data_IF_429762717540
#
_entry.id   IF_429762717540
#
_cell.length_a   1.000
_cell.length_b   1.000
_cell.length_c   1.000
_cell.angle_alpha   90.00
_cell.angle_beta   90.00
_cell.angle_gamma   90.00
#
_symmetry.space_group_name_H-M   'P 1'
#
loop_
_entity.id
_entity.type
_entity.pdbx_description
1 polymer ?
#
# COMPACT_ATOMS: atom_id res chain seq x y z
N UNK A 1 -3.75 30.58 74.91
CA UNK A 1 -2.92 30.75 73.23
C UNK A 1 -3.21 29.86 72.69
N UNK A 2 -3.82 30.03 71.67
CA UNK A 2 -3.64 28.99 70.42
C UNK A 2 -3.08 29.30 69.41
N UNK A 3 -2.22 28.41 69.33
CA UNK A 3 -1.30 28.04 68.11
C UNK A 3 -2.00 28.13 66.71
N UNK A 4 -2.06 28.90 65.57
CA UNK A 4 -2.29 28.31 64.77
C UNK A 4 -1.01 27.85 63.59
N UNK A 5 -1.31 26.52 63.37
CA UNK A 5 -0.58 25.65 62.19
C UNK A 5 -0.66 26.86 60.70
N UNK A 6 0.49 27.03 60.05
CA UNK A 6 0.73 27.38 59.39
C UNK A 6 0.74 26.36 58.23
N UNK A 7 -0.05 25.84 57.26
CA UNK A 7 0.33 25.27 56.37
C UNK A 7 1.42 25.25 54.72
N UNK A 8 2.10 24.74 54.77
CA UNK A 8 2.84 24.70 53.64
C UNK A 8 1.89 24.96 52.13
N UNK A 9 2.25 26.06 51.48
CA UNK A 9 1.90 26.67 50.19
C UNK A 9 2.78 24.69 48.94
N UNK A 10 1.67 24.11 48.16
CA UNK A 10 1.86 23.94 47.29
C UNK A 10 2.65 23.71 46.50
N UNK A 11 3.96 23.93 46.16
CA UNK A 11 4.38 24.39 44.82
C UNK A 11 3.67 23.60 43.56
N UNK A 12 2.95 24.33 42.88
CA UNK A 12 2.34 23.21 41.36
C UNK A 12 3.79 23.28 40.32
N UNK A 13 3.51 21.88 40.31
CA UNK A 13 4.51 21.21 39.14
C UNK A 13 4.41 21.86 37.95
N UNK A 14 5.38 22.60 37.48
CA UNK A 14 5.34 23.03 36.23
C UNK A 14 5.17 22.02 35.16
N UNK A 15 4.18 22.46 34.13
CA UNK A 15 4.33 21.41 33.01
C UNK A 15 5.44 21.21 32.16
N UNK A 16 6.17 19.81 32.25
CA UNK A 16 6.87 19.93 31.07
C UNK A 16 6.46 20.16 29.68
N UNK A 17 6.61 21.39 29.35
CA UNK A 17 6.17 21.89 27.70
C UNK A 17 7.57 20.81 27.05
N UNK A 18 7.09 19.51 26.65
CA UNK A 18 8.02 19.17 25.46
C UNK A 18 8.19 19.85 24.33
N UNK A 19 8.85 20.53 23.83
CA UNK A 19 9.58 21.14 22.05
C UNK A 19 9.99 20.18 21.46
N UNK A 20 8.91 19.87 20.39
CA UNK A 20 9.40 19.40 18.97
C UNK A 20 10.22 20.10 18.27
N UNK A 21 11.45 19.77 18.09
CA UNK A 21 12.51 20.12 17.18
C UNK A 21 13.02 19.71 16.28
N UNK A 22 12.97 20.02 15.13
CA UNK A 22 12.99 19.26 13.46
C UNK A 22 14.84 19.40 13.72
N UNK A 23 15.49 17.87 13.44
CA UNK A 23 16.61 18.22 13.42
C UNK A 23 17.45 18.17 12.16
N UNK A 24 16.47 17.99 11.17
CA UNK A 24 17.03 17.92 9.78
C UNK A 24 16.52 18.70 8.76
N UNK A 25 16.34 18.95 7.40
CA UNK A 25 15.58 19.18 6.70
C UNK A 25 14.99 17.92 6.43
N UNK A 26 13.81 18.02 6.07
CA UNK A 26 12.79 16.45 5.69
C UNK A 26 13.35 16.23 4.41
N UNK A 27 13.67 15.35 4.13
CA UNK A 27 14.02 14.44 2.70
C UNK A 27 12.21 14.37 2.31
N UNK A 28 11.99 14.70 2.20
CA UNK A 28 10.35 14.20 2.28
C UNK A 28 10.06 13.08 0.86
N UNK A 29 11.03 12.92 -0.11
CA UNK A 29 11.18 11.82 -1.22
C UNK A 29 11.68 10.75 -1.05
N UNK A 30 12.66 10.58 -0.17
CA UNK A 30 13.33 9.82 0.35
C UNK A 30 12.37 8.75 1.85
N UNK A 31 11.75 8.99 2.18
CA UNK A 31 10.76 8.65 3.35
C UNK A 31 9.60 7.99 2.52
N UNK A 32 8.72 8.89 1.23
CA UNK A 32 7.81 8.41 0.37
C UNK A 32 8.26 7.44 -0.61
N UNK A 33 9.50 7.30 -0.83
CA UNK A 33 10.01 6.39 -1.46
C UNK A 33 10.04 5.08 -0.86
N UNK A 34 10.72 4.89 0.68
CA UNK A 34 10.26 3.66 1.77
C UNK A 34 8.58 3.15 1.92
N UNK A 35 8.05 4.37 1.69
CA UNK A 35 6.40 4.42 2.02
C UNK A 35 6.16 3.26 0.78
N UNK A 36 6.56 3.60 -0.67
CA UNK A 36 6.36 3.13 -1.86
C UNK A 36 6.73 2.08 -2.11
N UNK A 37 7.71 1.99 -1.67
CA UNK A 37 8.65 0.73 -1.70
C UNK A 37 8.23 -0.74 -1.13
N UNK A 38 7.94 -0.01 0.04
CA UNK A 38 6.62 -1.32 1.03
C UNK A 38 5.83 -1.40 0.07
N UNK A 39 5.16 -1.13 -0.13
CA UNK A 39 3.55 -1.22 -0.89
C UNK A 39 3.79 -2.23 -1.49
N UNK A 40 4.83 -1.76 -2.37
CA UNK A 40 5.55 -2.95 -3.88
C UNK A 40 5.89 -4.23 -3.14
N UNK A 41 6.58 -4.28 -1.83
CA UNK A 41 7.15 -5.35 -1.17
C UNK A 41 6.03 -6.57 -0.94
N UNK A 42 4.76 -5.55 -0.97
CA UNK A 42 4.00 -6.18 0.50
C UNK A 42 2.75 -6.76 -0.99
N UNK A 43 3.13 -5.97 -2.28
CA UNK A 43 2.19 -6.76 -3.40
C UNK A 43 2.56 -8.65 -3.74
N UNK A 44 4.19 -8.35 -3.48
CA UNK A 44 4.61 -9.47 -3.87
C UNK A 44 4.49 -10.39 -2.60
N UNK A 45 4.91 -10.49 -1.68
CA UNK A 45 4.44 -10.96 -0.15
C UNK A 45 2.85 -11.10 -0.62
N UNK A 46 2.13 -10.95 -0.84
CA UNK A 46 0.84 -10.92 -0.93
C UNK A 46 0.31 -12.07 -2.11
N UNK A 47 1.18 -11.74 -3.12
CA UNK A 47 0.74 -12.49 -4.29
C UNK A 47 1.44 -14.18 -4.08
N UNK A 48 2.14 -14.38 -3.13
CA UNK A 48 2.48 -16.01 -3.50
C UNK A 48 1.07 -16.79 -2.86
N UNK A 49 1.73 -17.87 -3.80
CA UNK A 49 0.47 -18.71 -3.76
C UNK A 49 0.90 -19.88 -3.07
N UNK A 50 -0.45 -20.79 -2.55
CA UNK A 50 -0.09 -22.04 -1.69
C UNK A 50 0.94 -23.30 -2.78
N UNK A 51 1.33 -22.66 -3.92
CA UNK A 51 1.59 -23.94 -4.86
C UNK A 51 3.25 -23.43 -4.58
N UNK A 52 3.84 -22.02 -4.17
CA UNK A 52 5.17 -21.03 -4.24
C UNK A 52 5.34 -21.53 -2.93
N UNK A 53 4.48 -21.74 -1.87
CA UNK A 53 4.84 -21.91 -0.38
C UNK A 53 5.48 -23.01 0.17
N UNK A 54 4.67 -24.01 -0.99
CA UNK A 54 4.81 -25.57 -0.44
C UNK A 54 5.87 -26.00 -1.61
N UNK A 55 5.94 -25.45 -2.67
CA UNK A 55 7.70 -25.64 -3.71
C UNK A 55 8.60 -25.26 -2.72
N UNK A 56 8.59 -23.95 -1.63
CA UNK A 56 9.96 -23.61 -1.28
C UNK A 56 9.88 -24.54 0.16
N UNK A 57 9.21 -25.43 0.35
CA UNK A 57 7.98 -25.89 1.57
C UNK A 57 8.86 -25.09 2.96
N UNK A 58 8.41 -23.49 2.70
CA UNK A 58 8.37 -22.54 4.21
C UNK A 58 6.94 -21.79 3.99
N UNK A 59 6.56 -21.71 5.31
CA UNK A 59 5.38 -20.99 6.01
C UNK A 59 5.90 -19.50 5.28
N UNK A 60 4.68 -18.63 4.87
CA UNK A 60 4.66 -17.12 4.44
C UNK A 60 5.58 -16.56 5.59
N UNK A 61 4.66 -16.83 7.13
CA UNK A 61 5.64 -16.08 7.44
C UNK A 61 7.33 -16.11 7.90
N UNK A 62 8.07 -16.96 7.76
CA UNK A 62 9.32 -17.61 7.72
C UNK A 62 9.61 -17.74 6.28
N UNK A 63 9.38 -16.76 5.34
CA UNK A 63 9.93 -17.12 3.86
C UNK A 63 10.50 -15.80 3.86
N UNK A 64 12.26 -16.41 3.36
CA UNK A 64 12.98 -14.76 2.97
C UNK A 64 12.83 -13.99 2.38
N UNK A 65 13.57 -12.59 2.29
CA UNK A 65 13.62 -11.75 1.16
C UNK A 65 13.98 -12.59 -0.24
N UNK A 66 15.39 -13.23 -0.18
CA UNK A 66 15.91 -14.11 -1.17
C UNK A 66 15.40 -15.31 -1.74
N UNK A 67 13.97 -15.96 -0.64
CA UNK A 67 13.59 -16.88 -1.24
C UNK A 67 12.13 -16.43 -2.20
N UNK A 68 11.75 -15.06 -1.13
CA UNK A 68 10.25 -14.34 -1.91
C UNK A 68 10.99 -14.15 -3.77
N UNK A 69 11.86 -13.56 -3.91
CA UNK A 69 13.09 -12.75 -4.66
C UNK A 69 12.98 -14.06 -6.00
N UNK A 70 13.25 -15.38 -5.29
CA UNK A 70 13.44 -16.39 -6.74
C UNK A 70 11.99 -17.16 -7.04
N UNK A 71 10.75 -16.86 -6.27
CA UNK A 71 9.89 -16.97 -6.80
C UNK A 71 9.38 -16.03 -7.62
N UNK A 72 9.39 -14.66 -7.12
CA UNK A 72 8.83 -13.57 -8.10
C UNK A 72 9.04 -13.54 -9.40
N UNK A 73 7.88 -13.73 -10.29
CA UNK A 73 8.24 -14.18 -11.36
C UNK A 73 8.23 -12.67 -12.66
N UNK A 74 9.48 -12.10 -12.18
CA UNK A 74 9.38 -10.62 -12.73
C UNK A 74 9.34 -10.39 -13.94
N UNK A 75 10.13 -11.44 -15.06
CA UNK A 75 10.58 -11.48 -16.03
C UNK A 75 8.57 -11.53 -16.79
N UNK A 76 8.04 -12.67 -16.16
CA UNK A 76 7.01 -12.71 -16.75
C UNK A 76 5.87 -12.05 -16.59
N UNK A 77 6.20 -10.84 -16.26
CA UNK A 77 5.32 -9.21 -15.15
C UNK A 77 3.71 -9.02 -16.27
N UNK A 78 3.11 -9.48 -16.17
CA UNK A 78 1.30 -8.89 -17.08
C UNK A 78 0.67 -8.42 -15.71
N UNK A 79 1.05 -7.94 -14.48
CA UNK A 79 0.07 -8.02 -13.53
C UNK A 79 1.37 -7.81 -12.19
N UNK A 80 1.90 -7.94 -11.44
CA UNK A 80 2.70 -7.01 -10.35
C UNK A 80 3.53 -5.35 -10.60
N UNK A 81 3.46 -5.32 -11.57
CA UNK A 81 3.79 -3.57 -11.42
C UNK A 81 2.20 -2.93 -10.98
N UNK A 82 1.11 -4.03 -11.88
CA UNK A 82 -0.30 -3.37 -11.22
C UNK A 82 -0.70 -3.39 -10.14
N UNK A 83 -0.63 -4.68 -9.35
CA UNK A 83 -0.80 -4.98 -7.88
C UNK A 83 0.07 -3.80 -6.96
N UNK A 84 1.51 -3.97 -7.16
CA UNK A 84 2.18 -3.05 -6.46
C UNK A 84 1.54 -1.52 -6.62
N UNK A 85 1.33 -0.99 -7.59
CA UNK A 85 0.63 0.25 -8.12
C UNK A 85 -1.01 0.78 -7.51
N UNK A 86 -1.55 -0.69 -7.33
CA UNK A 86 -2.94 -0.52 -6.26
C UNK A 86 -2.45 -0.94 -5.04
N UNK A 87 -1.47 -1.47 -4.48
CA UNK A 87 -1.23 -0.92 -3.14
C UNK A 87 -0.92 0.08 -2.89
N UNK A 88 0.06 0.82 -3.66
CA UNK A 88 0.62 1.96 -3.42
C UNK A 88 -0.54 3.13 -3.76
N UNK A 89 -1.51 3.04 -4.06
CA UNK A 89 -2.42 3.48 -4.38
C UNK A 89 -3.51 3.82 -2.85
N UNK A 90 -3.54 2.38 -2.83
CA UNK A 90 -4.64 2.33 -1.34
C UNK A 90 -3.96 2.74 -0.19
N UNK A 91 -2.50 2.46 0.21
CA UNK A 91 -1.57 2.82 1.15
C UNK A 91 -2.02 5.17 1.44
N UNK A 92 -1.64 5.14 0.14
CA UNK A 92 -1.14 6.56 0.12
C UNK A 92 -3.46 7.32 0.35
N UNK A 93 -4.28 6.68 0.29
CA UNK A 93 -5.13 6.80 0.98
C UNK A 93 -5.40 6.93 2.11
N UNK A 94 -5.20 5.75 2.29
CA UNK A 94 -5.49 5.47 3.95
C UNK A 94 -4.62 6.20 4.69
N UNK A 95 -3.29 6.71 4.48
CA UNK A 95 -2.39 7.68 5.03
C UNK A 95 -2.29 8.64 4.68
N UNK A 96 -3.69 9.30 3.76
CA UNK A 96 -3.90 11.04 3.79
C UNK A 96 -2.84 11.56 2.73
N UNK A 97 -2.27 11.00 1.85
CA UNK A 97 -1.13 11.79 0.84
C UNK A 97 -1.89 12.39 0.41
N UNK A 98 -1.48 13.88 -0.03
CA UNK A 98 -2.41 15.59 -0.64
C UNK A 98 -2.15 15.13 -1.97
N UNK A 99 -1.41 14.67 -2.40
CA UNK A 99 -1.06 14.40 -4.44
C UNK A 99 -2.04 12.96 -4.67
N UNK A 100 -2.95 12.39 -3.77
CA UNK A 100 -3.22 10.98 -3.94
C UNK A 100 -4.65 11.61 -3.97
N UNK A 101 -5.04 12.08 -2.24
CA UNK A 101 -6.19 12.42 -1.90
C UNK A 101 -6.97 13.21 -2.56
N UNK A 102 -6.52 14.25 -2.82
CA UNK A 102 -7.37 15.75 -3.29
C UNK A 102 -7.21 15.42 -4.67
N UNK A 103 -7.22 14.66 -5.77
CA UNK A 103 -7.84 14.53 -6.97
C UNK A 103 -8.88 13.35 -6.69
N UNK A 104 -9.03 12.89 -6.06
CA UNK A 104 -9.81 11.41 -5.42
C UNK A 104 -10.59 11.93 -5.17
N UNK A 105 -10.69 12.85 -4.32
CA UNK A 105 -12.30 13.15 -3.51
C UNK A 105 -12.39 14.53 -4.28
N UNK A 106 -12.01 15.12 -5.38
CA UNK A 106 -12.72 16.02 -6.34
C UNK A 106 -13.24 14.68 -7.50
N UNK A 107 -12.83 13.96 -8.07
CA UNK A 107 -13.53 12.97 -8.37
C UNK A 107 -14.63 12.33 -7.75
N UNK A 108 -15.04 11.91 -6.58
CA UNK A 108 -16.00 11.30 -6.03
C UNK A 108 -16.68 12.59 -5.83
N UNK A 109 -16.63 13.56 -5.34
CA UNK A 109 -18.05 14.75 -5.48
C UNK A 109 -18.44 15.18 -6.85
N UNK A 110 -17.39 14.68 -7.85
CA UNK A 110 -18.11 14.71 -9.18
C UNK A 110 -18.67 13.60 -9.84
N UNK A 111 -18.61 12.45 -9.42
CA UNK A 111 -19.33 11.33 -9.10
C UNK A 111 -20.64 11.05 -8.47
N UNK A 112 -20.97 11.99 -7.71
CA UNK A 112 -21.98 11.86 -7.08
C UNK A 112 -22.35 13.22 -5.74
N UNK A 113 -23.33 14.11 -6.24
CA UNK A 113 -23.89 15.15 -5.58
C UNK A 113 -24.16 15.08 -4.31
N UNK A 114 -24.18 14.21 -3.39
CA UNK A 114 -24.55 13.38 -1.76
C UNK A 114 -23.47 12.56 -1.40
N UNK A 115 -22.50 12.62 -1.62
CA UNK A 115 -21.66 12.38 -0.93
C UNK A 115 -20.62 13.58 -0.57
N UNK A 116 -20.61 13.58 0.71
CA UNK A 116 -20.46 14.67 1.95
C UNK A 116 -18.93 15.04 1.27
N UNK A 117 -19.85 16.75 1.38
CA UNK A 117 -18.34 17.76 1.36
C UNK A 117 -17.16 17.98 2.26
N UNK A 118 -15.94 17.45 2.29
CA UNK A 118 -15.17 17.96 3.07
C UNK A 118 -14.68 16.52 4.27
N UNK A 119 -14.98 15.51 3.58
CA UNK A 119 -14.70 13.96 4.31
C UNK A 119 -13.54 13.68 3.56
N UNK A 120 -12.57 12.95 4.17
CA UNK A 120 -10.91 12.59 4.13
C UNK A 120 -11.42 11.30 3.04
N UNK A 121 -11.21 11.13 1.72
CA UNK A 121 -11.45 9.70 1.38
C UNK A 121 -11.17 8.59 1.69
N UNK A 122 -11.42 7.47 2.04
CA UNK A 122 -11.07 6.25 2.50
C UNK A 122 -11.18 4.92 0.94
N UNK A 123 -10.94 3.69 1.36
CA UNK A 123 -10.54 2.90 -0.09
C UNK A 123 -10.49 1.44 1.19
N UNK A 124 -11.31 0.18 0.17
CA UNK A 124 -11.23 -1.02 0.45
C UNK A 124 -10.08 -1.88 -0.73
N UNK A 125 -9.67 -1.99 -0.77
CA UNK A 125 -8.81 -3.06 -1.70
C UNK A 125 -9.59 -4.42 -1.69
N UNK A 126 -9.77 -4.28 -3.42
CA UNK A 126 -10.16 -5.29 -3.67
C UNK A 126 -9.89 -5.91 -5.12
N UNK A 127 -10.23 -6.98 -6.22
CA UNK A 127 -9.37 -7.88 -6.70
C UNK A 127 -9.59 -8.88 -6.97
N UNK A 128 -10.09 -9.65 -8.07
CA UNK A 128 -10.41 -11.03 -8.32
C UNK A 128 -8.69 -12.19 -8.02
N UNK A 129 -7.93 -11.24 -8.48
CA UNK A 129 -6.77 -12.05 -8.64
C UNK A 129 -6.25 -12.01 -7.07
N UNK A 130 -7.00 -11.43 -6.49
CA UNK A 130 -6.90 -11.64 -4.95
C UNK A 130 -7.78 -12.40 -3.50
N UNK A 131 -8.88 -12.39 -4.49
CA UNK A 131 -10.22 -13.42 -3.76
C UNK A 131 -9.46 -14.46 -3.89
N UNK A 132 -8.45 -15.10 -4.55
CA UNK A 132 -8.04 -16.85 -4.16
C UNK A 132 -6.92 -16.70 -2.82
N UNK A 133 -6.49 -15.62 -2.35
CA UNK A 133 -5.92 -15.58 -0.98
C UNK A 133 -6.98 -16.08 -0.14
N UNK A 134 -6.75 -17.05 1.21
CA UNK A 134 -7.35 -17.44 2.09
C UNK A 134 -7.71 -16.56 3.31
N UNK A 135 -8.85 -15.72 3.14
CA UNK A 135 -9.35 -14.92 4.08
C UNK A 135 -9.52 -13.74 4.17
N UNK A 136 -9.07 -13.36 2.66
CA UNK A 136 -8.77 -11.84 1.83
C UNK A 136 -10.72 -11.69 1.07
N UNK A 137 -11.65 -12.63 0.68
CA UNK A 137 -12.82 -12.10 1.00
C UNK A 137 -13.79 -11.87 2.39
N UNK A 138 -13.76 -12.56 2.68
CA UNK A 138 -13.65 -12.95 4.21
C UNK A 138 -13.36 -11.27 4.94
N UNK A 139 -12.24 -10.76 5.00
CA UNK A 139 -11.82 -9.25 5.54
C UNK A 139 -12.63 -8.60 4.85
N UNK A 140 -12.65 -8.55 2.89
CA UNK A 140 -13.32 -7.24 2.42
C UNK A 140 -14.99 -7.16 3.28
N UNK A 141 -15.19 -8.42 3.21
CA UNK A 141 -16.49 -7.95 3.61
C UNK A 141 -17.06 -7.59 5.06
N UNK A 142 -16.14 -8.17 6.48
CA UNK A 142 -15.73 -8.06 7.51
C UNK A 142 -15.85 -6.60 7.78
N UNK A 143 -14.67 -5.54 6.57
CA UNK A 143 -14.46 -4.75 6.78
C UNK A 143 -15.36 -3.81 6.30
N UNK A 144 -15.94 -3.92 4.96
CA UNK A 144 -17.37 -3.20 4.91
C UNK A 144 -18.49 -3.37 5.74
N UNK A 145 -18.70 -4.32 6.26
CA UNK A 145 -19.86 -4.97 6.87
C UNK A 145 -21.14 -4.92 6.16
N UNK A 146 -21.90 -4.99 7.18
CA UNK A 146 -23.43 -5.53 6.94
C UNK A 146 -23.77 -4.66 6.09
N UNK A 147 -23.62 -3.16 6.07
CA UNK A 147 -24.81 -1.95 5.73
C UNK A 147 -23.70 -1.50 4.91
N UNK A 148 -23.39 -1.92 4.17
CA UNK A 148 -22.76 -1.33 3.06
C UNK A 148 -23.21 -1.39 1.57
N UNK A 149 -23.25 -0.37 1.19
CA UNK A 149 -24.01 -0.29 -0.52
C UNK A 149 -22.48 0.34 -1.88
N UNK A 150 -22.62 -0.33 -2.92
CA UNK A 150 -21.99 0.01 -3.68
C UNK A 150 -23.05 1.35 -4.78
N UNK A 151 -22.27 2.24 -5.45
CA UNK A 151 -23.07 3.20 -5.70
C UNK A 151 -22.67 2.63 -7.84
N UNK A 152 -23.34 2.27 -8.14
CA UNK A 152 -22.70 1.99 -9.91
C UNK A 152 -23.67 3.00 -10.72
N UNK A 153 -23.53 3.00 -11.70
CA UNK A 153 -23.31 4.25 -13.18
C UNK A 153 -24.93 4.46 -13.07
N UNK A 154 -25.62 5.68 -13.14
CA UNK A 154 -27.24 5.97 -13.53
C UNK A 154 -27.85 5.79 -12.30
N UNK A 155 -29.21 6.24 -12.24
CA UNK A 155 -30.09 6.42 -11.43
C UNK A 155 -30.29 5.45 -10.50
N UNK A 156 -31.21 5.13 -9.21
CA UNK A 156 -31.67 3.95 -8.91
C UNK A 156 -31.24 3.79 -7.45
N UNK A 157 -31.55 2.64 -7.37
CA UNK A 157 -31.36 1.99 -5.36
C UNK A 157 -29.65 1.52 -5.48
N UNK A 158 -29.04 2.13 -4.28
CA UNK A 158 -27.84 1.22 -4.28
C UNK A 158 -27.77 -0.28 -4.00
N UNK A 159 -26.42 -1.02 -4.62
CA UNK A 159 -26.57 -1.92 -4.21
C UNK A 159 -25.76 -2.51 -2.84
N UNK A 160 -26.62 -3.38 -2.31
CA UNK A 160 -25.91 -4.10 -1.18
C UNK A 160 -24.65 -4.50 -1.09
N UNK A 161 -23.67 -4.58 -0.38
CA UNK A 161 -22.54 -4.51 -0.51
C UNK A 161 -22.09 -6.73 -0.55
N UNK A 162 -22.49 -7.00 0.44
CA UNK A 162 -22.53 -8.41 1.11
C UNK A 162 -23.51 -9.30 -0.06
N UNK A 163 -24.33 -9.21 -0.81
CA UNK A 163 -24.95 -10.22 -1.60
C UNK A 163 -24.24 -10.79 -3.02
N UNK A 164 -23.45 -9.64 -3.47
CA UNK A 164 -22.51 -9.64 -5.15
C UNK A 164 -21.49 -10.07 -4.87
N UNK A 165 -20.53 -9.36 -3.54
CA UNK A 165 -19.06 -8.94 -3.71
C UNK A 165 -18.84 -10.53 -4.21
N UNK A 166 -18.61 -11.76 -3.20
CA UNK A 166 -18.29 -13.16 -2.93
C UNK A 166 -18.76 -13.48 -4.79
N UNK A 167 -19.79 -13.06 -5.71
CA UNK A 167 -19.75 -13.44 -6.96
C UNK A 167 -18.81 -12.82 -8.10
N UNK A 168 -19.25 -11.43 -7.55
CA UNK A 168 -17.67 -10.54 -8.76
C UNK A 168 -16.66 -11.38 -8.60
N UNK A 169 -16.15 -11.53 -6.81
CA UNK A 169 -14.87 -12.14 -6.66
C UNK A 169 -14.26 -13.46 -8.11
N UNK A 170 -15.55 -14.06 -8.32
CA UNK A 170 -15.19 -15.48 -9.46
C UNK A 170 -14.99 -14.89 -10.76
N UNK A 171 -14.94 -13.32 -11.15
CA UNK A 171 -14.37 -12.80 -12.09
C UNK A 171 -14.88 -12.55 -13.57
N UNK A 172 -14.22 -12.62 -14.42
CA UNK A 172 -14.91 -12.58 -15.94
C UNK A 172 -16.26 -13.99 -16.17
N UNK A 173 -16.24 -14.94 -14.94
CA UNK A 173 -17.03 -15.77 -14.59
C UNK A 173 -18.57 -15.49 -14.32
N UNK A 174 -18.14 -14.57 -13.35
CA UNK A 174 -19.53 -13.90 -12.68
C UNK A 174 -20.29 -13.34 -13.51
N UNK A 175 -20.08 -12.46 -14.73
CA UNK A 175 -20.57 -11.55 -15.41
C UNK A 175 -21.99 -12.19 -15.64
N UNK A 176 -22.29 -13.54 -16.19
CA UNK A 176 -23.67 -13.77 -16.34
C UNK A 176 -24.70 -13.99 -15.53
N UNK A 177 -24.13 -13.94 -13.89
CA UNK A 177 -24.79 -13.94 -12.59
C UNK A 177 -24.82 -12.59 -12.28
N UNK A 178 -24.16 -11.30 -12.27
CA UNK A 178 -24.08 -10.19 -11.94
C UNK A 178 -25.62 -8.91 -12.91
N UNK A 179 -25.60 -8.34 -11.72
CA UNK A 179 -26.74 -7.52 -12.37
C UNK A 179 -26.43 -6.39 -13.90
N UNK A 180 -27.44 -6.25 -14.24
CA UNK A 180 -26.93 -5.23 -15.49
C UNK A 180 -26.27 -3.91 -15.58
N UNK A 181 -26.43 -3.32 -14.29
CA UNK A 181 -25.83 -2.65 -13.71
C UNK A 181 -24.41 -2.47 -13.00
N UNK A 182 -24.29 -3.59 -13.04
CA UNK A 182 -23.29 -4.01 -12.17
C UNK A 182 -22.48 -4.97 -12.89
N UNK A 183 -22.44 -5.36 -14.16
CA UNK A 183 -21.93 -6.29 -15.22
C UNK A 183 -20.48 -6.42 -15.12
N UNK A 184 -19.70 -5.53 -14.98
CA UNK A 184 -18.25 -5.38 -14.96
C UNK A 184 -17.83 -4.62 -13.72
N UNK A 185 -18.34 -5.26 -12.79
CA UNK A 185 -17.73 -4.82 -11.50
C UNK A 185 -16.52 -5.95 -10.35
N UNK A 186 -16.27 -6.89 -11.37
CA UNK A 186 -15.47 -7.70 -11.36
C UNK A 186 -14.31 -7.23 -11.46
N UNK A 187 -13.86 -6.37 -12.40
CA UNK A 187 -12.58 -5.87 -12.40
C UNK A 187 -12.29 -4.18 -11.77
N UNK A 188 -13.42 -4.13 -10.39
CA UNK A 188 -12.99 -3.36 -9.52
C UNK A 188 -11.69 -3.77 -8.94
N UNK A 189 -10.71 -2.59 -8.68
CA UNK A 189 -9.73 -2.92 -7.90
C UNK A 189 -9.61 -2.38 -6.38
N UNK A 190 -10.02 -1.61 -6.63
CA UNK A 190 -10.34 -0.83 -5.03
C UNK A 190 -12.05 0.04 -4.86
N UNK A 191 -12.43 -0.16 -3.69
CA UNK A 191 -13.50 0.24 -3.41
C UNK A 191 -13.16 1.40 -2.91
N UNK A 192 -13.78 3.02 -3.49
CA UNK A 192 -13.67 4.01 -2.59
C UNK A 192 -14.72 4.60 -2.03
N UNK A 193 -14.23 4.64 -0.60
CA UNK A 193 -15.85 5.80 0.14
C UNK A 193 -14.96 7.17 0.14
N UNK A 194 -16.05 7.71 1.22
CA UNK A 194 -15.39 8.56 2.66
C UNK A 194 -15.30 8.27 3.71
N UNK A 195 -14.55 8.68 4.93
CA UNK A 195 -14.77 8.09 6.14
C UNK A 195 -16.00 8.51 7.09
N UNK A 196 -16.60 7.14 7.25
CA UNK A 196 -17.97 6.91 8.37
C UNK A 196 -18.91 6.73 7.07
N UNK A 197 -18.74 6.60 5.34
CA UNK A 197 -19.66 6.37 4.65
C UNK A 197 -19.91 4.78 4.11
N UNK A 198 -20.68 4.32 4.35
CA UNK A 198 -21.61 2.92 3.96
C UNK A 198 -20.94 2.95 2.46
N UNK A 199 -21.05 3.81 1.64
CA UNK A 199 -21.56 4.26 0.07
C UNK A 199 -20.45 3.90 -0.64
N UNK A 200 -20.11 2.98 -1.47
CA UNK A 200 -18.71 2.71 -2.20
C UNK A 200 -18.92 3.34 -3.87
N UNK A 201 -18.01 3.86 -4.33
CA UNK A 201 -17.78 3.57 -5.86
C UNK A 201 -16.30 2.66 -5.81
N UNK A 202 -17.43 1.58 -7.26
CA UNK A 202 -15.99 1.55 -7.80
C UNK A 202 -15.03 1.94 -8.28
N UNK A 203 -13.85 1.32 -8.36
CA UNK A 203 -12.48 1.96 -8.88
C UNK A 203 -11.64 0.84 -9.72
N UNK A 204 -11.18 1.08 -10.97
CA UNK A 204 -10.29 0.54 -11.97
C UNK A 204 -8.95 1.25 -11.60
N UNK A 205 -7.87 0.64 -11.42
CA UNK A 205 -6.58 1.69 -11.34
C UNK A 205 -5.36 0.43 -12.15
N UNK A 206 -4.91 1.61 -12.75
CA UNK A 206 -3.88 1.19 -14.01
C UNK A 206 -2.58 1.96 -14.14
N UNK A 207 -1.61 0.81 -13.75
CA UNK A 207 -0.17 1.85 -13.61
C UNK A 207 0.35 2.01 -15.14
N UNK A 208 -0.24 1.61 -16.58
CA UNK A 208 -0.49 2.42 -17.33
C UNK A 208 -1.82 2.67 -17.80
N UNK A 209 -1.97 3.95 -18.59
CA UNK A 209 -3.57 4.20 -18.84
C UNK A 209 -4.26 3.50 -20.40
N UNK A 210 -3.18 2.95 -20.81
CA UNK A 210 -3.56 2.44 -22.46
C UNK A 210 -4.38 1.06 -21.63
N UNK A 211 -4.33 0.71 -20.40
CA UNK A 211 -4.51 -0.32 -20.15
C UNK A 211 -6.44 -0.34 -19.34
N UNK A 212 -6.76 1.10 -19.45
CA UNK A 212 -8.01 1.83 -18.69
C UNK A 212 -8.88 1.11 -19.49
N UNK A 213 -9.47 0.35 -18.60
CA UNK A 213 -11.09 -0.07 -19.58
C UNK A 213 -12.09 0.17 -18.50
N UNK A 214 -13.31 0.54 -19.26
CA UNK A 214 -14.36 0.98 -18.60
C UNK A 214 -15.45 -0.21 -18.51
N UNK A 215 -16.69 -0.12 -17.71
CA UNK A 215 -17.62 -0.99 -17.42
C UNK A 215 -18.90 -0.95 -16.81
N UNK A 216 -19.93 -1.45 -16.46
CA UNK A 216 -20.77 -1.15 -16.06
C UNK A 216 -20.74 -1.54 -14.15
N UNK A 217 -20.93 -1.18 -13.48
CA UNK A 217 -21.01 -0.72 -12.39
C UNK A 217 -19.64 0.00 -11.68
N UNK A 218 -18.39 0.27 -12.36
CA UNK A 218 -17.48 0.98 -12.47
C UNK A 218 -17.67 2.50 -12.33
N UNK A 219 -17.06 3.07 -11.92
CA UNK A 219 -17.32 4.38 -11.87
C UNK A 219 -15.95 5.35 -11.45
N UNK A 220 -14.53 5.29 -11.43
CA UNK A 220 -13.54 5.58 -10.72
C UNK A 220 -12.38 4.60 -11.94
N UNK A 221 -11.24 5.31 -12.52
CA UNK A 221 -10.16 5.23 -13.07
C UNK A 221 -9.22 6.06 -12.55
N UNK A 222 -8.20 5.36 -12.19
CA UNK A 222 -6.74 5.70 -11.74
C UNK A 222 -5.32 5.59 -12.64
N UNK A 223 -5.62 6.59 -13.19
CA UNK A 223 -3.84 6.17 -14.21
C UNK A 223 -2.94 7.19 -13.61
N UNK A 224 -1.93 6.66 -14.83
CA UNK A 224 -0.38 8.15 -15.02
C UNK A 224 -1.42 9.05 -15.66
N UNK A 225 -0.84 10.10 -15.31
CA UNK A 225 -0.94 11.38 -15.94
C UNK A 225 -0.05 10.91 -17.76
N UNK A 226 -0.38 11.44 -18.81
CA UNK A 226 -0.09 11.31 -19.57
C UNK A 226 0.40 12.61 -20.53
N UNK A 227 1.42 13.22 -21.12
CA UNK A 227 0.95 14.16 -21.99
C UNK A 227 0.59 14.42 -23.45
N UNK A 228 0.51 12.92 -23.91
CA UNK A 228 0.18 12.82 -24.75
C UNK A 228 -1.04 11.75 -25.44
N UNK A 229 -2.36 11.57 -24.57
CA UNK A 229 -3.02 11.16 -24.31
C UNK A 229 -4.15 12.28 -23.56
N UNK A 230 -5.25 11.88 -23.24
CA UNK A 230 -6.50 13.33 -22.52
C UNK A 230 -6.17 13.26 -20.89
N UNK A 231 -5.36 11.93 -20.77
CA UNK A 231 -5.50 12.37 -18.93
C UNK A 231 -4.50 13.72 -18.58
N UNK A 232 -4.06 14.64 -19.48
CA UNK A 232 -3.35 15.68 -19.17
C UNK A 232 -3.88 16.35 -18.12
N UNK A 233 -5.28 16.22 -17.65
CA UNK A 233 -6.00 16.71 -16.54
C UNK A 233 -6.12 16.14 -15.56
N UNK A 234 -5.78 16.09 -14.05
CA UNK A 234 -5.94 15.59 -13.00
C UNK A 234 -6.99 14.79 -12.57
N UNK A 235 -8.25 15.52 -13.02
CA UNK A 235 -9.31 15.03 -13.14
C UNK A 235 -10.46 15.09 -14.63
N UNK A 236 -11.14 14.44 -15.04
CA UNK A 236 -11.74 14.68 -15.66
C UNK A 236 -12.64 13.09 -15.95
N UNK A 237 -13.89 13.83 -17.15
CA UNK A 237 -14.54 12.26 -17.06
C UNK A 237 -14.26 11.69 -18.85
N UNK A 238 -14.08 10.63 -18.55
CA UNK A 238 -13.94 10.19 -19.79
C UNK A 238 -14.90 9.62 -20.11
N UNK A 239 -15.93 9.86 -21.44
CA UNK A 239 -17.34 9.27 -22.17
C UNK A 239 -17.25 8.26 -22.60
N UNK A 240 -16.11 8.18 -23.02
CA UNK A 240 -15.89 6.57 -24.15
C UNK A 240 -16.03 5.26 -23.15
N UNK A 241 -14.84 5.81 -22.20
CA UNK A 241 -14.90 4.77 -20.77
C UNK A 241 -16.20 4.58 -19.78
N UNK A 242 -16.87 5.98 -19.84
CA UNK A 242 -17.97 6.26 -18.54
C UNK A 242 -17.29 6.33 -17.29
N UNK A 243 -15.97 6.65 -17.38
CA UNK A 243 -15.59 7.19 -15.92
C UNK A 243 -14.99 8.52 -15.39
N UNK A 244 -14.94 8.67 -13.93
CA UNK A 244 -14.22 9.76 -13.78
C UNK A 244 -12.83 9.55 -13.69
N UNK A 245 -12.08 10.19 -14.50
CA UNK A 245 -10.67 9.53 -14.59
C UNK A 245 -9.56 10.55 -13.60
N UNK A 246 -8.78 10.40 -12.87
CA UNK A 246 -7.94 10.83 -11.50
C UNK A 246 -6.79 10.34 -12.75
N UNK A 247 -5.99 11.26 -12.82
CA UNK A 247 -4.60 10.96 -13.59
C UNK A 247 -3.41 11.27 -12.53
N UNK A 248 -2.73 10.62 -12.26
CA UNK A 248 -1.68 11.35 -11.07
C UNK A 248 -0.73 11.38 -11.62
N UNK A 249 0.19 12.40 -11.42
CA UNK A 249 1.45 13.59 -11.89
C UNK A 249 2.66 12.36 -12.25
N UNK A 250 2.64 12.01 -13.40
CA UNK A 250 3.66 11.50 -13.84
C UNK A 250 4.92 12.25 -14.84
N UNK A 251 6.12 12.53 -14.72
CA UNK A 251 7.28 11.74 -13.94
C UNK A 251 7.39 11.91 -12.82
N UNK A 252 6.73 13.31 -12.38
CA UNK A 252 8.18 14.41 -11.27
C UNK A 252 6.25 14.47 -10.23
N UNK A 253 6.44 13.30 -9.76
CA UNK A 253 5.03 12.93 -9.13
C UNK A 253 4.72 11.63 -8.81
N UNK A 254 3.25 11.46 -7.92
CA UNK A 254 3.58 10.14 -7.31
C UNK A 254 3.63 8.58 -8.32
N UNK A 255 3.76 8.97 -9.43
CA UNK A 255 3.84 7.70 -10.41
C UNK A 255 5.27 7.90 -10.40
N UNK A 256 6.43 9.05 -10.62
CA UNK A 256 7.75 8.90 -10.86
C UNK A 256 7.78 7.94 -9.95
N UNK A 257 7.97 8.53 -8.46
CA UNK A 257 8.01 7.76 -7.05
C UNK A 257 7.67 6.52 -6.77
N UNK A 258 6.40 5.67 -7.86
CA UNK A 258 6.54 4.69 -7.77
C UNK A 258 7.07 4.00 -8.54
N UNK A 259 7.35 4.23 -9.87
CA UNK A 259 8.36 3.47 -10.57
C UNK A 259 9.79 3.78 -9.80
N UNK A 260 10.67 4.32 -9.21
CA UNK A 260 11.50 4.22 -8.20
C UNK A 260 11.34 3.22 -7.62
N UNK A 261 10.35 3.49 -6.41
CA UNK A 261 10.03 1.76 -5.42
C UNK A 261 10.25 0.84 -6.44
N UNK A 262 9.34 0.80 -7.01
CA UNK A 262 9.04 -0.31 -7.76
C UNK A 262 10.42 -0.76 -8.42
N UNK A 263 11.30 0.11 -9.04
CA UNK A 263 12.12 -0.33 -9.61
C UNK A 263 13.27 -0.53 -8.21
N UNK A 264 13.50 -0.44 -7.60
CA UNK A 264 14.38 -0.25 -6.23
C UNK A 264 14.09 -2.20 -6.22
N UNK A 265 13.28 -2.68 -5.54
CA UNK A 265 12.50 -3.28 -5.42
C UNK A 265 12.47 -4.68 -6.36
N UNK A 266 12.17 -4.51 -7.54
CA UNK A 266 12.40 -5.05 -8.70
C UNK A 266 13.49 -5.62 -9.24
N UNK A 267 14.57 -4.44 -9.00
CA UNK A 267 15.77 -4.88 -9.22
C UNK A 267 16.71 -5.64 -8.29
N UNK A 268 16.36 -5.62 -6.65
CA UNK A 268 16.64 -6.08 -6.10
C UNK A 268 16.46 -8.08 -5.88
N UNK A 269 15.50 -7.72 -6.53
CA UNK A 269 14.78 -9.28 -6.49
C UNK A 269 15.38 -9.53 -8.33
N UNK A 270 15.89 -9.62 -9.14
CA UNK A 270 16.30 -9.77 -9.99
C UNK A 270 17.99 -9.69 -9.62
N UNK A 271 18.41 -9.23 -8.37
CA UNK A 271 19.96 -9.44 -8.50
C UNK A 271 19.91 -10.42 -7.21
N UNK A 272 18.90 -10.50 -6.10
CA UNK A 272 18.76 -11.35 -5.04
C UNK A 272 18.47 -13.66 -5.65
N UNK A 273 17.33 -13.35 -6.47
CA UNK A 273 16.36 -14.33 -7.06
C UNK A 273 17.55 -14.73 -8.58
N UNK A 274 18.56 -14.00 -8.76
CA UNK A 274 19.41 -14.47 -10.15
C UNK A 274 18.66 -14.49 -11.48
N UNK A 275 17.42 -13.62 -11.51
CA UNK A 275 16.91 -13.50 -12.81
C UNK A 275 17.12 -12.65 -13.92
N UNK A 276 17.15 -12.84 -15.00
CA UNK A 276 17.88 -12.05 -16.10
C UNK A 276 17.13 -10.79 -16.04
N UNK A 277 17.82 -9.76 -16.07
CA UNK A 277 17.31 -8.25 -16.72
C UNK A 277 16.48 -8.61 -18.00
N UNK A 278 15.17 -8.28 -17.84
CA UNK A 278 14.54 -7.75 -19.02
C UNK A 278 15.33 -6.60 -19.79
N UNK A 279 15.78 -6.60 -21.25
CA UNK A 279 16.43 -5.86 -21.92
C UNK A 279 15.86 -4.11 -22.33
N UNK A 280 14.99 -4.21 -21.64
CA UNK A 280 14.31 -2.58 -21.36
C UNK A 280 14.15 -1.95 -20.27
N UNK A 281 15.05 -2.03 -19.03
CA UNK A 281 14.53 -1.15 -17.89
C UNK A 281 15.26 0.06 -17.42
N UNK A 282 14.43 0.83 -17.35
CA UNK A 282 15.00 2.58 -17.40
C UNK A 282 15.54 2.39 -15.87
N UNK A 283 16.50 3.43 -15.90
CA UNK A 283 17.92 3.25 -15.28
C UNK A 283 17.27 4.21 -13.76
N UNK A 284 17.52 3.29 -12.82
CA UNK A 284 16.37 4.09 -11.61
C UNK A 284 16.89 5.56 -10.84
N UNK A 285 16.36 6.34 -10.28
CA UNK A 285 17.10 7.17 -9.54
C UNK A 285 18.23 7.05 -8.72
N UNK A 286 19.16 7.64 -8.50
CA UNK A 286 20.22 7.10 -7.16
C UNK A 286 19.64 6.82 -5.97
N UNK A 287 18.49 7.27 -5.51
CA UNK A 287 17.86 7.08 -4.18
C UNK A 287 17.12 5.69 -4.71
N UNK A 288 16.76 5.30 -5.58
CA UNK A 288 15.91 3.84 -5.94
C UNK A 288 17.04 2.78 -5.48
N UNK A 289 18.90 3.15 -6.61
CA UNK A 289 19.56 2.84 -6.33
C UNK A 289 20.34 2.13 -4.79
N UNK A 290 20.19 3.11 -4.15
CA UNK A 290 20.92 3.58 -2.95
C UNK A 290 19.81 2.30 -1.64
N UNK A 291 18.51 2.33 -2.20
CA UNK A 291 17.38 1.57 -1.16
C UNK A 291 17.65 0.28 -1.91
N UNK A 292 17.91 -0.36 -3.24
CA UNK A 292 18.21 -1.70 -4.01
C UNK A 292 19.70 -1.83 -3.23
N UNK A 293 20.61 -1.29 -3.18
CA UNK A 293 21.54 -1.84 -2.49
C UNK A 293 21.31 -2.23 -0.78
N UNK A 294 20.95 -1.61 0.07
CA UNK A 294 20.43 -1.41 1.12
C UNK A 294 19.09 -2.43 1.34
N UNK A 295 18.42 -3.30 0.09
CA UNK A 295 17.43 -4.02 -0.09
C UNK A 295 18.17 -5.93 0.14
N UNK A 296 19.46 -5.41 -0.50
CA UNK A 296 20.11 -6.96 -0.91
C UNK A 296 20.75 -7.21 0.23
N UNK A 297 21.55 -6.05 1.21
CA UNK A 297 21.84 -6.77 2.67
C UNK A 297 21.32 -7.84 3.17
N UNK A 298 19.64 -7.37 3.47
CA UNK A 298 18.74 -7.98 4.11
C UNK A 298 18.29 -9.26 3.56
N UNK A 299 18.65 -9.96 2.75
CA UNK A 299 18.12 -10.56 1.93
C UNK A 299 18.13 -12.55 2.45
N UNK A 300 18.98 -12.47 3.66
CA UNK A 300 18.32 -13.32 4.58
C UNK A 300 17.17 -12.89 5.60
N UNK A 301 16.82 -11.95 5.95
CA UNK A 301 15.82 -11.58 6.90
C UNK A 301 14.53 -12.06 6.40
N UNK A 302 13.47 -12.40 6.96
CA UNK A 302 12.30 -12.53 6.40
C UNK A 302 11.38 -11.56 5.51
N UNK A 303 10.65 -11.78 4.23
CA UNK A 303 10.21 -10.65 3.38
C UNK A 303 9.40 -9.73 4.63
N UNK A 304 8.63 -10.40 5.79
CA UNK A 304 7.73 -9.68 6.83
C UNK A 304 8.65 -8.50 7.39
N UNK A 305 9.86 -8.60 7.96
CA UNK A 305 11.19 -7.79 8.63
C UNK A 305 11.13 -6.75 7.83
N UNK A 306 11.61 -7.11 6.44
CA UNK A 306 11.99 -5.89 5.48
C UNK A 306 10.72 -5.57 5.45
N UNK A 307 9.79 -5.61 5.48
CA UNK A 307 8.60 -4.88 5.03
C UNK A 307 8.21 -3.79 6.12
N UNK A 308 8.44 -4.59 7.54
CA UNK A 308 7.79 -3.68 8.74
C UNK A 308 9.22 -2.85 8.97
N UNK A 309 10.24 -2.99 8.69
CA UNK A 309 11.67 -1.96 8.57
C UNK A 309 11.43 -1.16 7.39
N UNK A 310 10.90 -1.29 6.60
CA UNK A 310 10.25 -0.44 5.82
C UNK A 310 9.63 1.11 6.12
N UNK A 311 8.41 -0.09 6.73
CA UNK A 311 7.37 0.91 7.30
C UNK A 311 8.21 2.01 8.15
N UNK A 312 9.21 1.45 9.41
CA UNK A 312 9.60 2.02 10.03
C UNK A 312 10.84 3.26 9.66
N UNK A 313 11.22 2.54 8.47
CA UNK A 313 11.88 4.15 7.65
C UNK A 313 10.71 5.05 7.30
N UNK A 314 9.69 5.10 6.49
CA UNK A 314 8.79 5.76 5.88
C UNK A 314 8.43 6.60 7.54
N UNK A 315 8.11 6.42 8.75
CA UNK A 315 7.65 6.86 9.31
C UNK A 315 8.68 7.48 10.28
N UNK A 316 10.13 7.43 10.17
CA UNK A 316 10.98 7.85 10.93
C UNK A 316 11.14 9.40 10.91
N UNK A 317 11.21 9.91 11.98
CA UNK A 317 11.25 11.64 12.90
C UNK A 317 9.52 12.06 12.77
N UNK A 318 8.34 11.05 12.62
CA UNK A 318 7.15 11.93 12.85
C UNK A 318 6.99 11.78 14.05
N UNK A 319 7.39 11.27 14.81
CA UNK A 319 7.13 11.27 16.27
C UNK A 319 8.10 11.13 17.12
N UNK A 320 9.44 12.11 18.22
CA UNK A 320 10.01 11.67 18.28
C UNK A 320 9.71 11.36 19.97
N UNK A 321 9.71 10.19 19.99
CA UNK A 321 9.50 8.88 21.10
C UNK A 321 11.07 9.11 21.79
N UNK A 322 11.21 9.74 22.94
CA UNK A 322 12.92 9.62 23.48
C UNK A 322 13.23 8.30 23.83
N UNK A 323 14.15 7.86 22.92
CA UNK A 323 14.52 6.04 23.70
C UNK A 323 15.20 6.21 24.71
N UNK A 324 14.50 4.75 25.83
CA UNK A 324 15.56 4.68 26.59
C UNK A 324 16.74 4.18 26.21
N UNK A 325 17.85 4.69 26.68
CA UNK A 325 18.98 3.24 26.58
C UNK A 325 19.23 1.99 26.65
N UNK A 326 19.80 1.18 26.20
CA UNK A 326 20.09 0.00 26.54
C UNK A 326 21.12 -0.09 27.92
N UNK A 327 21.08 -1.09 28.47
CA UNK A 327 22.22 -1.54 29.50
C UNK A 327 21.84 -2.76 29.03
N UNK A 328 23.51 -3.36 28.76
CA UNK A 328 23.77 -5.00 28.70
C UNK A 328 23.63 -5.54 29.79
N UNK A 329 23.09 -7.03 29.64
CA UNK A 329 23.18 -7.86 30.42
C UNK A 329 23.96 -9.24 30.33
N UNK A 330 24.69 -10.17 30.40
CA UNK A 330 25.42 -11.25 29.85
C UNK A 330 24.79 -12.14 29.90
N UNK A 331 24.19 -13.02 28.86
CA UNK A 331 23.78 -14.16 28.86
C UNK A 331 24.84 -15.32 29.91
N UNK A 332 23.72 -16.49 30.49
CA UNK A 332 24.35 -17.44 31.02
C UNK A 332 24.70 -18.72 30.06
N UNK A 333 25.54 -19.42 30.51
CA UNK A 333 26.66 -20.22 29.43
C UNK A 333 26.12 -21.66 29.68
N UNK A 334 24.39 -21.72 29.44
CA UNK A 334 24.43 -23.30 29.36
C UNK A 334 22.82 -23.13 28.55
N UNK A 335 22.21 -22.23 27.84
CA UNK A 335 21.12 -22.91 26.81
C UNK A 335 21.19 -23.60 25.78
N UNK A 336 21.57 -24.67 25.69
CA UNK A 336 21.94 -25.93 24.94
C UNK A 336 20.68 -25.68 23.60
N UNK A 337 21.45 -25.43 22.84
CA UNK A 337 21.70 -26.80 21.40
C UNK A 337 20.76 -28.29 21.51
N UNK A 338 19.57 -27.41 20.39
CA UNK A 338 18.32 -29.06 19.55
C UNK A 338 19.02 -28.09 18.46
N UNK A 339 19.21 -29.89 17.53
CA UNK A 339 19.86 -30.05 16.52
C UNK A 339 19.28 -28.78 14.77
N UNK A 340 20.58 -28.48 14.42
CA UNK A 340 21.10 -27.69 13.66
C UNK A 340 20.17 -28.31 12.12
N UNK A 341 19.14 -27.71 12.11
CA UNK A 341 18.90 -26.67 11.09
C UNK A 341 19.72 -25.38 11.15
N UNK A 342 20.72 -24.99 9.97
CA UNK A 342 21.36 -23.33 9.96
C UNK A 342 19.72 -22.42 10.13
N UNK A 343 19.97 -22.56 11.00
CA UNK A 343 19.23 -21.05 11.75
C UNK A 343 19.88 -20.07 10.85
N UNK A 344 20.15 -19.23 9.82
CA UNK A 344 20.79 -18.19 9.36
C UNK A 344 20.44 -17.01 10.13
N UNK A 345 21.27 -16.35 11.03
CA UNK A 345 21.18 -15.46 12.20
C UNK A 345 21.29 -14.23 11.30
N UNK A 346 20.24 -13.61 10.78
CA UNK A 346 20.46 -12.48 9.84
C UNK A 346 20.06 -11.31 11.03
N UNK A 347 20.90 -10.02 10.53
CA UNK A 347 20.78 -8.82 11.22
C UNK A 347 19.46 -8.42 11.08
N UNK A 348 18.64 -7.30 12.24
CA UNK A 348 17.60 -7.22 11.94
C UNK A 348 17.79 -6.02 10.88
N UNK A 349 16.43 -6.16 9.95
CA UNK A 349 16.20 -5.12 8.97
C UNK A 349 16.39 -3.62 9.62
N UNK A 350 17.05 -2.40 8.90
CA UNK A 350 17.47 -1.05 9.45
C UNK A 350 18.07 -0.16 8.16
N UNK A 351 16.74 0.65 7.44
CA UNK A 351 17.59 1.64 6.72
C UNK A 351 17.72 2.85 7.26
N UNK A 352 18.99 3.59 5.82
CA UNK A 352 19.49 4.58 6.71
C UNK A 352 18.80 5.46 5.76
N UNK A 353 18.78 6.67 6.24
CA UNK A 353 18.34 7.95 5.14
C UNK A 353 18.88 7.61 3.77
N UNK A 354 17.66 7.81 2.73
CA UNK A 354 18.31 8.36 1.35
C UNK A 354 18.41 9.60 0.74
N UNK A 355 19.58 10.44 1.81
CA UNK A 355 20.39 11.65 1.64
C UNK A 355 21.34 11.31 0.15
N UNK A 356 21.36 12.64 -0.41
CA UNK A 356 22.23 12.92 -1.45
C UNK A 356 23.68 12.82 -1.27
#
# INVERSE_FOLDING_TARGET
MNSRLIRPKKRSAAAKVTFIEQNHPIDEYGRALFAVARSVLRAFIDSMSEEDLADINTPQKEVRLRQLAKIARIDRDKGMRGDGFEWAIHEAILGKEPKVINPISEALNKASTKILRDSSPSSLLFGQERAKYLGFLEAVVDEAGTDSYLLPQGSGRPFRFGPWVSVAAEGYRAEERLNERIKKIWKTDLFLSVEDDPRYFAATVKSNHALLEGGQGLRIGVVPASRDNPYAKEVQYDHSKKLWVVALADPNGFMGLFNDGYSAIARAFLKMGKHDPANYWAVPSAKALKLMDQLVKYQDATALEVEEALNDAAQKDLIKTVAPQLVPVNAPDWLYVKELMPTVISPKPRFDLLDD
#
